data_IF_435536131858
#
_entry.id   IF_435536131858
#
_cell.length_a   1.000
_cell.length_b   1.000
_cell.length_c   1.000
_cell.angle_alpha   90.00
_cell.angle_beta   90.00
_cell.angle_gamma   90.00
#
_symmetry.space_group_name_H-M   'P 1'
#
loop_
_entity.id
_entity.type
_entity.pdbx_description
1 polymer ?
#
# COMPACT_ATOMS: atom_id res chain seq x y z
N UNK A 1 4.72 -23.78 26.85
CA UNK A 1 3.88 -22.50 26.61
C UNK A 1 4.03 -21.63 25.18
N UNK A 2 3.00 -21.82 24.45
CA UNK A 2 3.14 -21.33 23.17
C UNK A 2 3.62 -19.71 22.98
N UNK A 3 4.39 -19.38 21.74
CA UNK A 3 4.73 -18.26 21.75
C UNK A 3 4.46 -17.73 20.34
N UNK A 4 4.24 -16.51 20.04
CA UNK A 4 3.72 -16.43 18.46
C UNK A 4 5.02 -16.17 17.57
N UNK A 5 5.31 -17.01 16.89
CA UNK A 5 6.33 -16.48 15.97
C UNK A 5 5.42 -15.51 14.63
N UNK A 6 6.73 -14.71 14.18
CA UNK A 6 6.21 -13.76 12.87
C UNK A 6 7.05 -13.53 11.74
N UNK A 7 6.51 -14.19 10.76
CA UNK A 7 7.41 -13.47 9.42
C UNK A 7 7.44 -12.45 9.44
N UNK A 8 8.77 -11.76 9.80
CA UNK A 8 9.14 -10.57 9.39
C UNK A 8 10.14 -10.19 8.16
N UNK A 9 9.66 -9.75 7.48
CA UNK A 9 10.23 -9.65 5.96
C UNK A 9 11.08 -7.93 6.03
N UNK A 10 12.55 -7.91 6.25
CA UNK A 10 12.48 -6.45 6.54
C UNK A 10 13.31 -6.24 5.00
N UNK A 11 12.94 -5.23 4.59
CA UNK A 11 13.61 -4.28 3.26
C UNK A 11 15.38 -4.26 4.00
N UNK A 12 16.36 -4.50 3.43
CA UNK A 12 17.61 -3.54 3.96
C UNK A 12 17.77 -2.08 3.37
N UNK A 13 17.96 -1.14 4.58
CA UNK A 13 17.98 0.13 4.50
C UNK A 13 19.14 0.32 4.30
N UNK A 14 19.78 1.15 2.97
CA UNK A 14 20.71 1.74 3.40
C UNK A 14 20.60 2.65 4.21
N UNK A 15 22.40 3.16 4.40
CA UNK A 15 22.62 4.98 5.03
C UNK A 15 21.53 6.02 4.51
N UNK A 16 21.55 5.63 3.05
CA UNK A 16 21.26 7.17 2.54
C UNK A 16 19.47 7.38 2.83
N UNK A 17 19.07 5.91 2.44
CA UNK A 17 17.60 5.93 2.63
C UNK A 17 16.60 6.13 4.31
N UNK A 18 17.76 5.73 5.22
CA UNK A 18 17.91 6.48 6.46
C UNK A 18 17.76 8.09 6.43
N UNK A 19 18.49 8.77 6.12
CA UNK A 19 19.03 10.18 5.50
C UNK A 19 17.72 10.29 5.34
N UNK A 20 17.21 10.36 3.84
CA UNK A 20 15.85 10.32 3.32
C UNK A 20 14.39 10.41 4.28
N UNK A 21 15.12 9.49 4.60
CA UNK A 21 13.23 9.44 5.61
C UNK A 21 13.29 10.46 6.72
N UNK A 22 14.18 11.07 7.04
CA UNK A 22 14.99 11.92 8.10
C UNK A 22 14.26 12.83 7.68
N UNK A 23 14.62 13.67 6.53
CA UNK A 23 14.68 14.60 5.62
C UNK A 23 13.20 14.88 5.64
N UNK A 24 12.24 13.77 4.89
CA UNK A 24 11.03 13.88 4.79
C UNK A 24 10.05 14.14 5.96
N UNK A 25 10.54 13.30 7.36
CA UNK A 25 10.08 13.64 8.50
C UNK A 25 10.05 15.21 9.06
N UNK A 26 11.24 15.91 8.99
CA UNK A 26 11.59 17.14 9.50
C UNK A 26 10.84 18.21 8.31
N UNK A 27 10.44 17.71 6.84
CA UNK A 27 9.41 18.72 6.31
C UNK A 27 8.00 18.51 6.44
N UNK A 28 7.97 17.02 6.79
CA UNK A 28 6.13 16.85 6.90
C UNK A 28 6.03 17.48 8.38
N UNK A 29 6.65 17.46 9.49
CA UNK A 29 6.62 18.59 10.59
C UNK A 29 6.22 19.67 10.69
N UNK A 30 7.23 20.53 9.07
CA UNK A 30 6.83 22.02 8.87
C UNK A 30 5.28 21.73 8.33
N UNK A 31 5.14 21.24 7.59
CA UNK A 31 3.75 21.19 6.45
C UNK A 31 2.93 21.30 7.94
N UNK A 32 2.55 20.31 9.05
CA UNK A 32 2.09 20.17 10.01
C UNK A 32 1.70 21.32 10.77
N UNK A 33 2.94 22.03 11.18
CA UNK A 33 3.44 23.38 12.12
C UNK A 33 2.14 24.01 11.06
N UNK A 34 2.64 24.28 9.82
CA UNK A 34 1.74 25.14 9.16
C UNK A 34 0.32 24.99 8.35
N UNK A 35 0.05 23.78 8.43
CA UNK A 35 -1.42 23.74 8.60
C UNK A 35 -1.82 22.45 8.65
N UNK A 36 -2.60 22.10 10.03
CA UNK A 36 -2.39 21.36 11.00
C UNK A 36 -3.38 19.90 10.20
N UNK A 37 -4.54 20.04 8.99
CA UNK A 37 -4.43 19.27 8.11
C UNK A 37 -4.04 19.41 7.06
N UNK A 38 -3.23 19.77 6.66
CA UNK A 38 -2.21 19.29 5.52
C UNK A 38 -2.77 17.99 4.76
N UNK A 39 -2.10 17.11 5.73
CA UNK A 39 -2.05 15.47 5.21
C UNK A 39 -3.48 14.69 4.86
N UNK A 40 -4.93 16.09 5.61
CA UNK A 40 -5.66 15.30 5.11
C UNK A 40 -6.32 15.70 3.46
N UNK A 41 -5.71 16.37 2.69
CA UNK A 41 -6.07 16.56 1.92
C UNK A 41 -4.63 16.40 0.46
N UNK A 42 -4.14 15.23 1.18
CA UNK A 42 -2.86 14.63 0.35
C UNK A 42 -4.02 13.32 0.25
N UNK A 43 -4.40 13.37 -1.17
CA UNK A 43 -3.98 11.61 -2.04
C UNK A 43 -3.06 10.48 -1.37
N UNK A 44 -3.08 10.15 -0.25
CA UNK A 44 -2.61 8.39 -0.48
C UNK A 44 -2.94 8.20 -1.14
N UNK A 45 -2.26 7.02 -1.67
CA UNK A 45 -2.40 5.78 -2.99
C UNK A 45 -1.15 4.71 -2.61
N UNK A 46 -1.70 3.50 -2.83
CA UNK A 46 -1.13 2.14 -3.32
C UNK A 46 -1.68 1.22 -4.37
N UNK A 47 -0.66 0.13 -4.60
CA UNK A 47 -1.48 -1.03 -5.40
C UNK A 47 -1.18 -2.25 -4.47
N UNK A 48 -2.35 -3.25 -4.53
CA UNK A 48 -2.17 -4.52 -3.68
C UNK A 48 -2.31 -5.03 -5.15
N UNK A 49 -1.79 -6.83 -4.62
CA UNK A 49 -1.70 -7.95 -5.67
C UNK A 49 -2.33 -8.43 -5.16
N UNK A 50 -3.53 -8.81 -5.76
CA UNK A 50 -4.60 -10.21 -5.51
C UNK A 50 -4.05 -10.96 -6.06
N UNK A 51 -3.74 -12.78 -5.45
CA UNK A 51 -3.60 -13.95 -5.99
C UNK A 51 -4.63 -15.20 -5.48
N UNK A 52 -4.62 -15.98 -6.52
CA UNK A 52 -6.20 -17.38 -6.32
C UNK A 52 -5.07 -17.87 -5.89
N UNK A 53 -3.57 -17.72 -5.61
CA UNK A 53 -2.92 -19.00 -4.52
C UNK A 53 -3.11 -19.23 -3.15
N UNK A 54 -3.79 -17.84 -2.84
CA UNK A 54 -3.71 -17.49 -1.21
C UNK A 54 -2.57 -17.17 -0.40
N UNK A 55 -1.75 -16.57 -1.45
CA UNK A 55 -0.76 -16.24 -0.87
C UNK A 55 -0.89 -14.82 -0.09
N UNK A 56 -0.96 -14.82 1.52
CA UNK A 56 -1.05 -14.92 2.92
C UNK A 56 -0.70 -13.14 2.59
N UNK A 57 -0.83 -12.02 2.72
CA UNK A 57 0.07 -10.88 3.60
C UNK A 57 0.25 -11.89 4.44
N UNK A 58 1.71 -11.95 4.68
CA UNK A 58 2.30 -12.23 5.54
C UNK A 58 2.82 -11.55 6.92
N UNK A 59 2.27 -10.27 6.70
CA UNK A 59 2.07 -9.88 8.08
C UNK A 59 1.11 -10.09 8.48
N UNK A 60 0.07 -11.54 8.12
CA UNK A 60 -0.90 -12.09 8.93
C UNK A 60 -0.98 -13.43 8.92
N UNK A 61 0.53 -13.75 8.88
CA UNK A 61 1.32 -15.49 9.08
C UNK A 61 1.93 -15.21 10.47
N UNK A 62 0.55 -15.62 11.57
CA UNK A 62 1.16 -15.42 12.98
C UNK A 62 0.90 -17.37 13.19
N UNK A 63 1.95 -17.69 13.92
CA UNK A 63 2.08 -19.34 13.76
C UNK A 63 2.42 -19.23 15.52
N UNK A 64 1.94 -20.08 16.31
CA UNK A 64 1.56 -20.74 17.72
C UNK A 64 2.75 -21.56 18.49
N UNK A 65 3.39 -21.56 18.64
CA UNK A 65 4.00 -22.77 19.16
C UNK A 65 5.27 -23.03 20.34
N UNK A 66 5.88 -24.20 21.01
CA UNK A 66 6.13 -24.18 22.16
C UNK A 66 7.54 -23.67 21.73
N UNK A 67 8.51 -23.95 20.33
CA UNK A 67 9.29 -23.67 19.59
C UNK A 67 9.46 -23.49 18.05
N UNK A 68 10.15 -22.64 17.55
CA UNK A 68 10.46 -22.41 16.44
C UNK A 68 9.69 -23.51 15.05
N UNK A 69 8.94 -23.46 14.79
CA UNK A 69 8.72 -24.30 13.44
C UNK A 69 9.79 -25.03 12.45
N UNK A 70 10.18 -23.59 12.00
CA UNK A 70 10.99 -23.51 10.69
C UNK A 70 10.15 -23.92 9.72
N UNK A 71 9.15 -23.22 9.58
CA UNK A 71 7.57 -24.05 9.08
C UNK A 71 7.88 -23.71 7.21
N UNK A 72 7.83 -24.86 6.12
CA UNK A 72 7.85 -24.32 4.82
C UNK A 72 6.54 -24.30 4.31
N UNK A 73 5.49 -23.35 3.68
CA UNK A 73 4.15 -23.16 3.00
C UNK A 73 4.28 -23.71 1.79
N UNK A 74 3.88 -24.79 0.85
CA UNK A 74 3.77 -25.64 -0.22
C UNK A 74 3.03 -24.19 -1.39
N UNK A 75 3.60 -23.79 -1.76
CA UNK A 75 2.58 -22.96 -3.12
C UNK A 75 2.64 -23.75 -4.55
N UNK A 76 1.19 -23.49 -4.69
CA UNK A 76 0.83 -24.55 -5.65
C UNK A 76 0.93 -23.46 -6.79
N UNK A 77 2.56 -23.37 -7.62
CA UNK A 77 2.83 -22.09 -8.66
C UNK A 77 1.81 -23.02 -10.38
N UNK A 78 0.95 -24.15 -10.34
CA UNK A 78 0.29 -24.43 -11.41
C UNK A 78 -0.87 -23.25 -11.43
N UNK A 79 -1.46 -22.93 -12.29
CA UNK A 79 -2.81 -21.94 -12.27
C UNK A 79 -2.77 -21.10 -11.42
N UNK A 80 -1.86 -19.90 -11.98
CA UNK A 80 -1.46 -18.77 -10.90
C UNK A 80 -2.44 -17.18 -11.73
N UNK A 81 -3.22 -16.97 -11.23
CA UNK A 81 -3.36 -15.61 -11.71
C UNK A 81 -3.64 -14.66 -10.76
N UNK A 82 -2.91 -13.33 -11.30
CA UNK A 82 -2.70 -12.02 -10.25
C UNK A 82 -3.83 -10.94 -10.56
N UNK A 83 -4.14 -9.87 -9.74
CA UNK A 83 -5.08 -8.82 -10.38
C UNK A 83 -4.34 -7.83 -9.28
N UNK A 84 -3.89 -6.82 -10.24
CA UNK A 84 -3.47 -5.29 -9.18
C UNK A 84 -4.38 -4.22 -8.84
N UNK A 85 -5.29 -4.01 -8.13
CA UNK A 85 -5.75 -3.44 -7.88
C UNK A 85 -5.06 -1.99 -6.87
N UNK A 86 -5.55 -0.96 -7.25
CA UNK A 86 -5.22 0.66 -7.04
C UNK A 86 -6.47 1.04 -5.98
N UNK A 87 -6.03 1.86 -5.02
CA UNK A 87 -7.01 2.38 -4.25
C UNK A 87 -6.32 3.78 -3.48
N UNK A 88 -7.08 5.00 -3.52
CA UNK A 88 -6.68 5.75 -2.94
C UNK A 88 -7.10 6.01 -1.55
N UNK A 89 -6.78 7.08 -0.44
CA UNK A 89 -7.55 7.57 0.57
C UNK A 89 -7.64 8.99 0.74
N UNK A 90 -8.51 9.77 0.34
CA UNK A 90 -7.87 11.19 0.65
C UNK A 90 -9.38 12.02 1.89
N UNK A 91 -9.04 12.27 2.51
CA UNK A 91 -9.99 13.19 3.38
C UNK A 91 -10.91 12.45 4.22
N UNK A 92 -10.48 11.09 4.46
CA UNK A 92 -11.33 9.87 4.78
C UNK A 92 -12.37 9.35 4.18
N UNK A 93 -12.09 9.54 2.56
CA UNK A 93 -12.89 8.78 1.62
C UNK A 93 -12.01 7.89 0.77
N UNK A 94 -12.33 6.51 0.44
CA UNK A 94 -11.90 5.77 -0.02
C UNK A 94 -11.77 6.19 -1.49
N UNK A 95 -11.05 6.24 -2.42
CA UNK A 95 -11.11 6.30 -4.32
C UNK A 95 -10.67 4.77 -4.64
N UNK A 96 -11.38 4.69 -5.75
CA UNK A 96 -11.34 3.29 -6.05
C UNK A 96 -12.50 2.41 -5.70
N UNK A 97 -12.01 1.07 -5.85
CA UNK A 97 -11.39 0.44 -6.52
C UNK A 97 -11.04 0.61 -7.92
N UNK A 98 -9.83 0.57 -8.52
CA UNK A 98 -9.01 0.42 -9.91
C UNK A 98 -8.77 -0.89 -10.08
N UNK A 99 -9.56 -1.61 -11.28
CA UNK A 99 -8.80 -2.95 -11.08
C UNK A 99 -7.83 -3.20 -12.48
N UNK A 100 -6.64 -3.26 -12.73
CA UNK A 100 -6.29 -3.18 -13.97
C UNK A 100 -5.87 -4.62 -14.63
N UNK A 101 -6.74 -4.77 -15.57
CA UNK A 101 -6.61 -6.17 -16.38
C UNK A 101 -5.21 -6.77 -17.12
N UNK A 102 -4.42 -6.20 -16.94
CA UNK A 102 -2.65 -6.48 -17.40
C UNK A 102 -1.65 -5.87 -16.16
N UNK A 103 -0.55 -6.60 -16.55
CA UNK A 103 0.36 -5.76 -15.76
C UNK A 103 0.50 -4.45 -15.99
N UNK A 104 0.46 -3.78 -14.74
CA UNK A 104 1.22 -2.45 -13.87
C UNK A 104 2.36 -1.61 -15.01
N UNK A 105 1.86 -1.17 -16.00
CA UNK A 105 3.11 -0.13 -16.68
C UNK A 105 3.09 1.41 -16.58
N UNK A 106 4.12 1.91 -16.62
CA UNK A 106 3.78 2.69 -17.05
C UNK A 106 2.89 3.86 -17.68
N UNK A 107 2.36 3.40 -18.55
CA UNK A 107 1.46 3.56 -19.81
C UNK A 107 0.03 3.49 -19.10
N UNK A 108 -0.07 2.10 -18.37
CA UNK A 108 -1.56 1.65 -17.64
C UNK A 108 -1.69 2.69 -16.86
N UNK A 109 -0.65 3.09 -16.00
CA UNK A 109 -0.58 3.88 -15.00
C UNK A 109 -1.11 5.54 -15.16
N UNK A 110 -0.54 5.55 -15.96
CA UNK A 110 -0.64 6.98 -16.51
C UNK A 110 -2.43 7.25 -17.01
N UNK A 111 -2.55 6.26 -17.84
CA UNK A 111 -3.82 6.10 -18.27
C UNK A 111 -5.12 5.89 -16.97
N UNK A 112 -4.86 5.22 -16.16
CA UNK A 112 -5.48 5.39 -15.05
C UNK A 112 -5.44 7.32 -14.49
N UNK A 113 -4.15 7.81 -14.41
CA UNK A 113 -4.64 8.89 -13.64
C UNK A 113 -4.52 9.84 -14.22
N UNK A 114 -5.14 10.03 -15.46
CA UNK A 114 -5.67 10.80 -16.54
C UNK A 114 -7.13 10.67 -16.56
N UNK A 115 -7.43 9.34 -17.40
CA UNK A 115 -8.71 9.27 -17.75
C UNK A 115 -9.38 8.13 -16.84
N UNK A 116 -9.01 8.19 -15.82
CA UNK A 116 -9.98 6.86 -15.31
C UNK A 116 -10.35 7.97 -13.39
N UNK A 117 -9.02 8.21 -12.78
CA UNK A 117 -8.92 9.32 -11.32
C UNK A 117 -10.16 9.93 -11.42
N UNK A 118 -10.00 11.19 -12.19
CA UNK A 118 -11.30 12.36 -12.33
C UNK A 118 -12.56 11.80 -12.46
N UNK A 119 -13.01 10.42 -12.66
CA UNK A 119 -14.61 9.33 -12.58
C UNK A 119 -14.46 9.02 -11.27
N UNK A 120 -12.86 7.96 -10.93
CA UNK A 120 -13.46 7.98 -9.55
C UNK A 120 -13.56 8.75 -8.02
N UNK A 121 -12.67 10.10 -7.96
CA UNK A 121 -12.46 10.94 -7.47
C UNK A 121 -14.10 11.69 -6.62
N UNK A 122 -15.09 11.13 -6.53
CA UNK A 122 -16.28 11.33 -6.00
C UNK A 122 -16.05 11.72 -4.80
N UNK A 123 -15.41 12.66 -4.10
CA UNK A 123 -15.01 13.28 -3.04
C UNK A 123 -16.23 14.67 -3.35
N UNK A 124 -16.27 15.44 -1.70
CA UNK A 124 -16.90 16.47 -1.88
C UNK A 124 -15.99 17.57 -2.42
N UNK A 125 -16.49 19.20 -3.00
CA UNK A 125 -15.86 20.28 -3.83
C UNK A 125 -14.88 20.57 -2.75
N UNK A 126 -14.95 20.67 -1.61
CA UNK A 126 -14.14 21.10 -0.81
C UNK A 126 -12.65 20.25 -0.93
N UNK A 127 -12.67 19.28 -0.59
CA UNK A 127 -11.82 18.46 -1.20
C UNK A 127 -10.82 17.74 -1.92
N UNK A 128 -11.51 18.16 -3.26
CA UNK A 128 -11.43 18.24 -4.54
C UNK A 128 -10.46 19.70 -5.01
N UNK A 129 -10.91 20.69 -3.95
CA UNK A 129 -10.43 22.42 -4.41
C UNK A 129 -9.11 22.03 -3.51
N UNK A 130 -9.13 21.40 -2.28
CA UNK A 130 -7.94 21.75 -1.44
C UNK A 130 -6.59 20.46 -1.74
N UNK A 131 -6.71 19.17 -2.07
CA UNK A 131 -5.60 18.46 -3.17
C UNK A 131 -4.70 19.34 -3.88
#
# INVERSE_FOLDING_TARGET
KHHPYHITLTQALTPNDMRQRVLFYQWARQMIAHDADFFKYVLFSDESTFKNTGELNTHNCHYWSDVNPYWHRQVNNQHRWSIVVWCGIVNGYVIGPYFFHQNVTGHSFLELLRDHLPTLLEVGLETRRRM
#
